data_IF_083081674965
#
_entry.id   IF_083081674965
#
_cell.length_a   1.000
_cell.length_b   1.000
_cell.length_c   1.000
_cell.angle_alpha   90.00
_cell.angle_beta   90.00
_cell.angle_gamma   90.00
#
_symmetry.space_group_name_H-M   'P 1'
#
loop_
_entity.id
_entity.type
_entity.pdbx_description
1 polymer ?
#
# COMPACT_ATOMS: atom_id res chain seq x y z
N UNK A 1 -5.21 25.48 -8.28
CA UNK A 1 -4.38 24.80 -7.53
C UNK A 1 -5.46 23.54 -6.86
N UNK A 2 -5.03 22.33 -7.08
CA UNK A 2 -6.28 21.34 -6.96
C UNK A 2 -5.63 21.08 -5.34
N UNK A 3 -6.35 21.29 -3.88
CA UNK A 3 -6.29 20.75 -2.77
C UNK A 3 -6.07 19.35 -2.37
N UNK A 4 -5.03 18.83 -2.34
CA UNK A 4 -4.49 17.61 -2.50
C UNK A 4 -3.97 16.92 -0.97
N UNK A 5 -4.26 17.92 0.18
CA UNK A 5 -3.31 18.00 1.50
C UNK A 5 -3.97 16.99 2.49
N UNK A 6 -5.61 17.44 2.37
CA UNK A 6 -6.24 16.26 3.59
C UNK A 6 -6.37 15.04 2.72
N UNK A 7 -7.10 14.33 1.69
CA UNK A 7 -6.76 13.11 1.43
C UNK A 7 -5.72 12.48 1.08
N UNK A 8 -4.74 13.00 0.87
CA UNK A 8 -2.96 12.75 1.72
C UNK A 8 -2.53 12.52 2.23
N UNK A 9 -3.42 13.30 3.10
CA UNK A 9 -2.82 12.92 5.11
C UNK A 9 -3.63 11.81 5.45
N UNK A 10 -5.14 11.49 4.87
CA UNK A 10 -5.49 10.18 4.88
C UNK A 10 -4.95 9.63 5.02
N UNK A 11 -4.65 8.99 3.43
CA UNK A 11 -3.15 8.24 2.61
C UNK A 11 -2.65 7.74 3.60
N UNK A 12 -1.51 8.54 4.18
CA UNK A 12 -0.62 8.49 4.97
C UNK A 12 -0.82 7.47 6.42
N UNK A 13 -1.92 8.01 7.17
CA UNK A 13 -1.95 7.68 8.08
C UNK A 13 -2.45 5.87 8.04
N UNK A 14 -3.39 6.35 6.85
CA UNK A 14 -3.49 4.46 6.28
C UNK A 14 -2.57 3.14 6.62
N UNK A 15 -1.38 4.19 5.96
CA UNK A 15 -0.38 3.30 5.39
C UNK A 15 0.29 2.95 6.84
N UNK A 16 0.36 4.01 7.73
CA UNK A 16 1.07 3.79 9.46
C UNK A 16 0.52 2.92 9.72
N UNK A 17 -0.73 3.13 9.98
CA UNK A 17 -1.47 2.12 10.86
C UNK A 17 -1.63 0.62 10.47
N UNK A 18 -1.45 0.63 8.64
CA UNK A 18 -1.09 -1.03 8.25
C UNK A 18 0.32 -0.85 8.35
N UNK A 19 1.40 -0.73 8.80
CA UNK A 19 2.58 -0.74 8.96
C UNK A 19 2.76 -1.57 10.85
N UNK A 20 1.55 -0.53 11.38
CA UNK A 20 1.92 -1.19 12.68
C UNK A 20 1.29 -2.29 12.92
N UNK A 21 -0.31 -2.60 12.37
CA UNK A 21 -0.75 -3.95 12.46
C UNK A 21 0.18 -5.48 11.75
N UNK A 22 0.77 -4.75 10.84
CA UNK A 22 1.42 -5.92 10.30
C UNK A 22 2.80 -6.30 11.25
N UNK A 23 3.15 -5.33 11.95
CA UNK A 23 4.17 -5.32 13.30
C UNK A 23 3.63 -6.34 14.38
N UNK A 24 2.36 -6.00 14.51
CA UNK A 24 1.72 -6.72 15.46
C UNK A 24 1.64 -8.13 15.22
N UNK A 25 0.97 -8.29 14.26
CA UNK A 25 0.85 -9.67 13.45
C UNK A 25 1.96 -10.50 13.71
N UNK A 26 3.05 -10.13 13.51
CA UNK A 26 4.11 -10.93 13.44
C UNK A 26 4.72 -11.08 15.17
N UNK A 27 4.20 -10.03 15.91
CA UNK A 27 5.07 -10.26 17.62
C UNK A 27 4.04 -11.76 18.22
N UNK A 28 2.67 -11.58 17.70
CA UNK A 28 1.80 -12.90 18.57
C UNK A 28 2.10 -13.94 18.05
N UNK A 29 2.17 -14.24 16.79
CA UNK A 29 2.90 -15.43 15.93
C UNK A 29 1.36 -16.67 16.12
N UNK A 30 0.45 -16.09 15.96
CA UNK A 30 -1.31 -16.84 15.81
C UNK A 30 -2.24 -16.43 14.63
N UNK A 31 -2.35 -17.71 14.30
CA UNK A 31 -2.92 -17.45 13.04
C UNK A 31 -4.37 -16.99 13.00
N UNK A 32 -4.92 -16.95 13.96
CA UNK A 32 -6.55 -16.63 14.33
C UNK A 32 -6.32 -14.76 13.84
N UNK A 33 -5.44 -14.53 14.73
CA UNK A 33 -5.08 -13.17 14.74
C UNK A 33 -4.48 -12.62 13.86
N UNK A 34 -3.80 -13.27 13.12
CA UNK A 34 -2.84 -12.97 11.48
C UNK A 34 -4.47 -12.79 10.61
N UNK A 35 -5.26 -13.79 10.93
CA UNK A 35 -6.64 -13.46 10.06
C UNK A 35 -7.47 -12.52 10.30
N UNK A 36 -7.58 -12.16 11.69
CA UNK A 36 -7.92 -10.81 12.03
C UNK A 36 -7.51 -9.66 11.67
N UNK A 37 -6.06 -9.85 11.72
CA UNK A 37 -5.06 -8.46 10.84
C UNK A 37 -5.13 -8.10 9.77
N UNK A 38 -5.96 -9.25 8.99
CA UNK A 38 -6.28 -9.30 7.37
C UNK A 38 -7.24 -8.48 7.52
N UNK A 39 -8.07 -8.53 8.09
CA UNK A 39 -9.01 -8.30 7.81
C UNK A 39 -9.31 -6.97 8.48
N UNK A 40 -8.81 -6.65 9.20
CA UNK A 40 -8.47 -5.30 9.42
C UNK A 40 -7.65 -4.43 8.74
N UNK A 41 -6.52 -5.15 8.04
CA UNK A 41 -5.90 -4.53 6.43
C UNK A 41 -7.07 -3.97 5.42
N UNK A 42 -8.16 -4.81 5.27
CA UNK A 42 -9.14 -3.97 4.47
C UNK A 42 -9.94 -2.95 4.72
N UNK A 43 -10.16 -3.01 6.13
CA UNK A 43 -10.28 -1.44 6.22
C UNK A 43 -9.84 -0.13 5.77
N UNK A 44 -8.17 -0.15 6.67
CA UNK A 44 -6.87 0.24 5.98
C UNK A 44 -7.23 0.97 4.39
N UNK A 45 -7.08 -0.36 3.57
CA UNK A 45 -6.84 0.02 2.02
C UNK A 45 -7.94 0.50 1.94
N UNK A 46 -9.56 0.59 2.28
CA UNK A 46 -10.77 1.20 1.75
C UNK A 46 -11.00 2.60 2.15
N UNK A 47 -9.76 2.78 3.47
CA UNK A 47 -9.37 4.78 3.53
C UNK A 47 -8.45 4.62 2.52
N UNK A 48 -7.40 4.37 2.12
CA UNK A 48 -6.75 4.60 1.23
C UNK A 48 -7.30 4.92 -0.20
N UNK A 49 -7.95 3.59 -0.65
CA UNK A 49 -9.10 4.22 -1.80
C UNK A 49 -10.16 5.19 -1.97
N UNK A 50 -10.72 5.76 -0.72
CA UNK A 50 -11.12 6.83 -0.43
C UNK A 50 -10.38 8.14 -0.23
N UNK A 51 -9.12 8.07 -0.26
CA UNK A 51 -8.32 9.18 -0.18
C UNK A 51 -7.95 9.19 -1.71
N UNK A 52 -7.20 8.21 -2.47
CA UNK A 52 -7.30 8.23 -3.85
C UNK A 52 -8.52 8.51 -5.07
N UNK A 53 -9.71 8.33 -4.56
CA UNK A 53 -10.82 8.91 -4.99
C UNK A 53 -11.35 9.77 -4.85
N UNK A 54 -11.01 10.54 -4.18
CA UNK A 54 -10.86 12.40 -3.50
C UNK A 54 -9.79 13.36 -4.59
N UNK A 55 -8.79 12.44 -4.30
CA UNK A 55 -7.73 12.76 -5.44
C UNK A 55 -7.69 12.12 -7.17
N UNK A 56 -8.87 11.51 -7.35
CA UNK A 56 -8.94 11.34 -8.57
C UNK A 56 -8.96 12.69 -9.91
N UNK A 57 -9.59 13.79 -9.78
CA UNK A 57 -9.85 14.63 -10.69
C UNK A 57 -8.31 15.19 -10.74
N UNK A 58 -7.19 14.77 -10.01
CA UNK A 58 -6.33 15.89 -10.16
C UNK A 58 -5.21 15.93 -11.42
N UNK A 59 -5.04 13.91 -11.67
CA UNK A 59 -4.35 13.58 -12.83
C UNK A 59 -5.36 12.30 -13.19
N UNK A 60 -4.72 12.35 -14.58
CA UNK A 60 -5.60 11.24 -15.31
C UNK A 60 -4.82 9.89 -14.67
N UNK A 61 -3.52 9.80 -14.00
CA UNK A 61 -2.95 8.45 -14.09
C UNK A 61 -3.20 8.66 -12.45
N UNK A 62 -4.00 9.57 -11.44
CA UNK A 62 -4.52 8.78 -10.12
C UNK A 62 -6.00 8.20 -10.61
N UNK A 63 -7.07 8.85 -11.93
CA UNK A 63 -8.10 7.83 -12.46
C UNK A 63 -8.01 6.72 -12.40
N UNK A 64 -6.65 6.29 -13.33
CA UNK A 64 -6.38 5.04 -13.63
C UNK A 64 -5.92 3.80 -12.55
N UNK A 65 -5.02 4.89 -11.55
CA UNK A 65 -5.01 3.86 -10.36
C UNK A 65 -5.69 3.58 -9.55
N UNK A 66 -6.95 4.53 -9.07
CA UNK A 66 -8.33 4.41 -8.33
C UNK A 66 -9.32 2.81 -8.90
N UNK A 67 -9.24 2.84 -10.53
CA UNK A 67 -9.66 1.64 -11.01
C UNK A 67 -8.77 0.27 -10.61
N UNK A 68 -7.47 0.49 -10.70
CA UNK A 68 -7.15 -1.10 -10.47
C UNK A 68 -6.70 -1.18 -8.76
N UNK A 69 -6.82 -0.27 -8.35
CA UNK A 69 -7.06 0.17 -6.94
C UNK A 69 -8.20 -1.22 -6.49
N UNK A 70 -9.48 -0.70 -6.79
CA UNK A 70 -10.54 -1.46 -6.65
C UNK A 70 -10.52 -2.80 -6.89
N UNK A 71 -9.90 -2.66 -7.68
CA UNK A 71 -9.38 -4.47 -8.65
C UNK A 71 -8.29 -5.41 -7.59
N UNK A 72 -7.80 -4.73 -6.86
CA UNK A 72 -6.81 -5.03 -5.75
C UNK A 72 -7.70 -5.52 -4.53
N UNK A 73 -8.04 -4.77 -4.56
CA UNK A 73 -9.44 -5.19 -3.14
C UNK A 73 -10.38 -6.07 -3.26
N UNK A 74 -11.00 -6.14 -4.25
CA UNK A 74 -11.65 -7.66 -5.19
C UNK A 74 -11.04 -8.36 -4.33
N UNK A 75 -9.54 -8.38 -4.72
CA UNK A 75 -8.69 -9.62 -4.87
C UNK A 75 -8.40 -9.88 -3.32
N UNK A 76 -8.26 -8.43 -2.81
CA UNK A 76 -7.59 -9.11 -0.76
C UNK A 76 -9.07 -9.78 0.05
N UNK A 77 -10.22 -9.39 -0.94
CA UNK A 77 -11.21 -10.03 -0.13
C UNK A 77 -11.66 -11.57 -0.53
N UNK A 78 -11.14 -11.43 -1.84
CA UNK A 78 -11.42 -13.24 -2.22
C UNK A 78 -10.75 -14.13 -1.49
N UNK A 79 -9.27 -13.15 -1.48
CA UNK A 79 -7.69 -14.14 -1.10
C UNK A 79 -8.49 -14.40 0.53
N UNK A 80 -8.93 -13.80 0.99
CA UNK A 80 -9.11 -14.11 2.79
C UNK A 80 -10.36 -15.17 2.38
N UNK A 81 -11.24 -14.82 2.15
CA UNK A 81 -12.31 -15.61 1.85
C UNK A 81 -11.45 -17.16 2.03
N UNK A 82 -10.86 -17.51 0.77
CA UNK A 82 -10.35 -18.78 0.42
C UNK A 82 -9.68 -18.82 1.40
N UNK A 83 -8.00 -18.08 2.12
CA UNK A 83 -7.84 -18.63 2.63
C UNK A 83 -8.69 -18.84 4.38
N UNK A 84 -9.48 -18.31 4.65
CA UNK A 84 -10.06 -18.79 5.88
C UNK A 84 -10.72 -20.31 5.64
N UNK A 85 -11.56 -20.20 4.62
CA UNK A 85 -12.28 -21.72 4.08
C UNK A 85 -10.84 -23.22 4.22
N UNK A 86 -9.61 -22.26 3.41
CA UNK A 86 -8.68 -23.56 3.54
C UNK A 86 -8.51 -23.92 4.79
N UNK A 87 -8.29 -23.13 5.69
CA UNK A 87 -7.87 -22.87 7.02
C UNK A 87 -8.52 -23.83 7.89
N UNK A 88 -10.13 -23.45 7.90
CA UNK A 88 -10.53 -24.01 8.80
C UNK A 88 -11.20 -25.63 8.12
N UNK A 89 -10.97 -25.97 6.51
CA UNK A 89 -10.71 -27.47 6.09
C UNK A 89 -9.98 -28.34 6.03
N UNK A 90 -8.47 -27.66 6.54
CA UNK A 90 -7.10 -28.12 6.17
C UNK A 90 -6.71 -28.46 5.13
N UNK A 91 -7.57 -27.54 4.03
CA UNK A 91 -7.48 -27.80 2.48
C UNK A 91 -6.18 -27.55 1.69
N UNK A 92 -5.34 -28.32 1.27
CA UNK A 92 -4.33 -27.62 0.73
C UNK A 92 -4.27 -27.23 -0.50
N UNK A 93 -5.57 -28.13 -1.13
CA UNK A 93 -5.58 -27.45 -2.52
C UNK A 93 -6.54 -25.77 -2.88
N UNK A 94 -7.43 -25.46 -1.68
CA UNK A 94 -7.30 -23.51 -1.23
C UNK A 94 -6.67 -22.93 -1.21
N UNK A 95 -5.74 -24.00 -0.47
CA UNK A 95 -4.61 -22.99 0.13
C UNK A 95 -3.47 -22.52 -1.31
N UNK A 96 -3.51 -23.57 -2.16
CA UNK A 96 -2.68 -23.43 -3.30
C UNK A 96 -3.10 -22.52 -4.79
N UNK A 97 -4.84 -22.78 -4.19
CA UNK A 97 -5.71 -21.55 -5.31
C UNK A 97 -5.67 -20.21 -4.76
N UNK A 98 -5.57 -20.07 -3.54
CA UNK A 98 -5.30 -18.78 -2.90
C UNK A 98 -3.61 -18.23 -3.23
N UNK A 99 -3.17 -18.61 -3.35
CA UNK A 99 -1.90 -18.39 -3.64
C UNK A 99 -1.82 -18.05 -4.85
N UNK A 100 -2.37 -18.25 -5.84
CA UNK A 100 -2.72 -18.14 -7.83
C UNK A 100 -3.22 -16.66 -7.99
N UNK A 101 -4.62 -16.89 -6.60
CA UNK A 101 -5.39 -15.38 -6.69
C UNK A 101 -4.50 -14.29 -6.15
N UNK A 102 -3.88 -15.09 -5.17
CA UNK A 102 -3.42 -13.53 -4.76
C UNK A 102 -2.43 -12.83 -5.33
N UNK A 103 -1.39 -13.84 -6.31
CA UNK A 103 -0.70 -13.60 -7.31
C UNK A 103 -0.97 -12.64 -8.32
N UNK A 104 -2.39 -12.86 -9.04
CA UNK A 104 -3.03 -12.47 -10.10
C UNK A 104 -3.26 -10.95 -9.25
N UNK A 105 -3.98 -10.59 -8.70
CA UNK A 105 -4.10 -9.41 -8.04
C UNK A 105 -2.96 -8.63 -7.09
N UNK A 106 -1.73 -9.23 -6.72
CA UNK A 106 -0.62 -8.23 -6.62
C UNK A 106 0.00 -7.80 -7.88
N UNK A 107 -0.38 -8.29 -8.93
CA UNK A 107 0.14 -7.33 -9.90
C UNK A 107 -1.01 -6.48 -10.48
N UNK A 108 -1.89 -6.43 -10.14
CA UNK A 108 -3.25 -5.02 -10.17
C UNK A 108 -2.71 -4.25 -9.16
N UNK A 109 -2.52 -4.52 -7.97
CA UNK A 109 -1.43 -3.89 -7.09
C UNK A 109 -0.64 -2.69 -7.16
N UNK A 110 0.47 -3.39 -7.70
CA UNK A 110 1.74 -2.96 -8.45
C UNK A 110 1.46 -1.84 -9.56
N UNK A 111 0.55 -2.09 -10.60
CA UNK A 111 0.26 -1.58 -11.81
C UNK A 111 -0.78 -0.38 -10.94
N UNK A 112 -1.43 -0.44 -9.81
CA UNK A 112 -2.01 0.63 -9.31
C UNK A 112 -0.94 1.96 -8.34
N UNK A 113 -0.18 0.87 -7.67
CA UNK A 113 0.77 1.84 -7.04
C UNK A 113 1.28 2.44 -7.83
N UNK A 114 2.27 2.01 -9.42
CA UNK A 114 3.06 3.01 -10.26
C UNK A 114 2.15 3.83 -10.82
N UNK A 115 0.89 3.97 -10.96
CA UNK A 115 -0.13 5.24 -11.62
C UNK A 115 -0.39 5.51 -10.62
N UNK A 116 -0.17 5.78 -9.41
CA UNK A 116 -0.25 6.78 -8.59
C UNK A 116 0.79 7.53 -7.81
N UNK A 117 1.79 6.61 -7.73
CA UNK A 117 3.22 7.55 -7.48
C UNK A 117 4.07 8.47 -8.30
N UNK A 118 3.49 7.89 -9.84
CA UNK A 118 3.77 8.70 -10.79
C UNK A 118 2.59 9.95 -11.25
N UNK A 119 1.64 9.87 -10.60
CA UNK A 119 0.60 10.78 -10.55
C UNK A 119 0.77 11.73 -9.66
N UNK A 120 1.05 11.55 -8.37
CA UNK A 120 2.05 12.44 -7.55
C UNK A 120 3.07 13.27 -7.62
N UNK A 121 3.71 12.25 -8.56
CA UNK A 121 4.95 12.96 -9.22
C UNK A 121 4.48 14.09 -10.37
N UNK A 122 3.81 14.10 -10.97
CA UNK A 122 3.27 14.81 -11.90
C UNK A 122 2.54 16.10 -11.62
N UNK A 123 1.83 15.95 -9.89
CA UNK A 123 1.69 16.91 -9.54
C UNK A 123 2.51 17.94 -8.80
N UNK A 124 3.51 17.47 -8.61
CA UNK A 124 4.76 18.06 -8.25
C UNK A 124 5.39 19.63 -9.27
N UNK A 125 5.09 18.98 -10.30
CA UNK A 125 5.58 19.90 -11.66
C UNK A 125 4.01 21.03 -11.48
N UNK A 126 3.16 20.41 -11.76
CA UNK A 126 1.69 20.56 -12.44
C UNK A 126 1.32 21.97 -11.03
N UNK A 127 1.50 21.66 -9.64
CA UNK A 127 1.01 22.83 -8.84
C UNK A 127 2.02 23.49 -8.28
N UNK A 128 4.00 23.02 -8.92
CA UNK A 128 5.32 23.91 -8.11
C UNK A 128 5.22 23.55 -6.63
N UNK A 129 5.14 22.58 -6.39
CA UNK A 129 5.73 22.14 -4.63
C UNK A 129 7.28 21.88 -4.85
N UNK A 130 7.56 22.34 -3.47
CA UNK A 130 9.24 22.68 -2.97
C UNK A 130 9.72 21.08 -2.76
N UNK A 131 9.27 19.82 -3.40
CA UNK A 131 10.08 18.87 -3.30
C UNK A 131 10.53 18.32 -5.30
N UNK A 132 11.40 17.68 -4.74
CA UNK A 132 12.37 16.94 -5.82
C UNK A 132 11.92 16.04 -6.91
N UNK A 133 11.30 16.48 -7.97
CA UNK A 133 10.70 15.59 -8.66
C UNK A 133 11.66 14.30 -8.83
N UNK A 134 11.09 13.31 -9.09
CA UNK A 134 11.43 12.02 -9.02
C UNK A 134 11.62 11.26 -7.51
N UNK A 135 12.02 12.01 -6.79
CA UNK A 135 12.10 11.73 -5.39
C UNK A 135 10.90 10.49 -4.96
N UNK A 136 9.51 11.32 -5.09
CA UNK A 136 8.40 10.41 -4.57
C UNK A 136 8.54 9.00 -5.29
N UNK A 137 8.69 8.36 -6.27
CA UNK A 137 9.04 7.29 -7.33
C UNK A 137 10.09 6.39 -6.49
N UNK A 138 10.85 6.95 -5.37
CA UNK A 138 11.74 5.69 -4.59
C UNK A 138 10.41 5.14 -3.71
N UNK A 139 9.46 5.38 -3.43
CA UNK A 139 8.33 4.64 -2.70
C UNK A 139 8.03 3.38 -3.51
N UNK A 140 8.12 2.97 -4.80
CA UNK A 140 7.35 1.93 -5.45
C UNK A 140 8.74 1.12 -5.84
N UNK A 141 9.70 1.80 -5.88
CA UNK A 141 11.32 0.97 -5.77
C UNK A 141 10.94 0.07 -4.47
N UNK A 142 11.33 0.51 -3.39
CA UNK A 142 11.06 0.10 -2.34
C UNK A 142 10.21 -0.88 -2.06
N UNK A 143 8.71 -0.93 -2.73
CA UNK A 143 7.74 -1.88 -2.18
C UNK A 143 8.29 -2.93 -3.50
N UNK A 144 8.85 -2.65 -4.67
CA UNK A 144 9.28 -4.08 -5.73
C UNK A 144 10.69 -4.59 -4.52
N UNK A 145 11.42 -4.09 -4.24
CA UNK A 145 12.57 -4.45 -3.51
C UNK A 145 11.72 -5.02 -1.88
N UNK A 146 11.05 -4.59 -1.62
CA UNK A 146 10.61 -5.47 0.20
C UNK A 146 9.92 -6.37 -0.52
N UNK A 147 8.87 -6.51 -2.13
CA UNK A 147 8.25 -7.68 -2.23
C UNK A 147 8.87 -8.83 -2.25
N UNK A 148 10.51 -8.50 -2.94
CA UNK A 148 11.33 -9.44 -3.93
C UNK A 148 12.35 -10.15 -2.47
N UNK A 149 12.69 -9.26 -1.65
CA UNK A 149 14.06 -9.64 -0.99
C UNK A 149 13.00 -10.14 -0.04
N UNK A 150 11.49 -9.84 0.78
CA UNK A 150 11.70 -10.32 1.67
C UNK A 150 10.51 -11.51 1.63
N UNK A 151 9.79 -11.39 0.12
CA UNK A 151 9.19 -13.09 -0.18
C UNK A 151 10.52 -13.96 -0.30
N UNK A 152 11.45 -13.80 -0.92
CA UNK A 152 12.66 -14.97 -1.17
C UNK A 152 13.34 -15.33 0.54
N UNK A 153 13.23 -14.55 1.48
CA UNK A 153 13.82 -14.73 2.94
C UNK A 153 12.43 -15.63 3.65
N UNK A 154 11.37 -15.27 3.09
CA UNK A 154 10.08 -16.33 4.20
C UNK A 154 10.37 -17.62 3.42
N UNK A 155 10.50 -17.55 2.23
CA UNK A 155 11.05 -19.00 1.32
C UNK A 155 12.10 -19.52 2.60
N UNK A 156 13.27 -19.24 2.23
CA UNK A 156 14.27 -19.56 2.98
C UNK A 156 14.28 -20.07 5.01
N UNK A 157 13.27 -19.69 5.16
CA UNK A 157 12.84 -19.46 6.75
C UNK A 157 13.34 -18.19 7.68
N UNK A 158 14.32 -17.48 6.76
CA UNK A 158 14.41 -16.26 7.62
C UNK A 158 13.41 -15.32 7.31
N UNK A 159 12.48 -15.30 8.53
CA UNK A 159 11.25 -14.69 8.81
C UNK A 159 11.70 -13.34 9.49
N UNK A 160 12.90 -13.88 10.54
CA UNK A 160 13.05 -12.17 11.21
C UNK A 160 13.68 -11.04 10.23
N UNK A 161 14.48 -11.80 9.30
CA UNK A 161 15.60 -10.98 8.34
C UNK A 161 14.29 -10.36 7.34
N UNK A 162 13.06 -11.14 6.76
CA UNK A 162 12.06 -10.67 6.10
C UNK A 162 11.76 -9.35 7.12
N UNK A 163 11.06 -9.27 8.27
CA UNK A 163 10.37 -8.32 8.92
C UNK A 163 11.29 -6.90 9.06
N UNK A 164 12.81 -7.48 9.22
CA UNK A 164 13.37 -6.29 9.75
C UNK A 164 13.32 -5.23 8.09
N UNK A 165 13.98 -6.28 6.93
CA UNK A 165 14.03 -5.51 5.41
C UNK A 165 12.46 -4.81 5.13
N UNK A 166 11.53 -5.58 5.12
CA UNK A 166 9.92 -5.26 5.09
C UNK A 166 9.84 -3.44 6.03
N UNK A 167 10.27 -3.67 7.32
CA UNK A 167 9.51 -2.87 7.96
C UNK A 167 10.84 -1.62 7.55
N UNK A 168 11.88 -1.56 7.14
CA UNK A 168 13.24 -0.69 7.02
C UNK A 168 12.18 0.12 5.25
N UNK A 169 11.70 -1.17 4.37
CA UNK A 169 11.27 -0.46 3.22
C UNK A 169 10.22 0.69 3.42
N UNK A 170 9.22 0.04 4.72
CA UNK A 170 7.69 0.50 4.68
C UNK A 170 7.73 2.05 5.28
N UNK A 171 8.71 2.13 6.53
CA UNK A 171 9.89 3.23 7.30
C UNK A 171 9.81 4.65 6.27
N UNK A 172 11.02 3.50 5.16
CA UNK A 172 11.40 4.73 4.16
C UNK A 172 10.26 5.00 3.73
N UNK A 173 9.59 4.39 3.12
CA UNK A 173 8.23 5.07 2.31
C UNK A 173 7.69 5.93 2.55
N UNK A 174 7.15 5.68 3.93
CA UNK A 174 6.14 6.61 5.04
C UNK A 174 7.02 7.87 5.29
N UNK A 175 8.79 8.19 5.39
CA UNK A 175 9.70 9.15 5.24
C UNK A 175 9.38 9.93 4.47
N UNK A 176 9.49 9.47 2.98
CA UNK A 176 9.15 10.14 1.69
C UNK A 176 7.95 10.44 1.33
N UNK A 177 6.92 9.76 1.89
CA UNK A 177 5.56 10.74 1.45
C UNK A 177 4.81 11.81 2.43
N UNK A 178 5.50 11.53 3.57
CA UNK A 178 5.90 12.85 5.07
C UNK A 178 6.16 13.68 4.72
N UNK A 179 7.52 13.87 4.06
CA UNK A 179 8.05 14.86 2.75
C UNK A 179 7.10 15.72 2.08
N UNK A 180 6.83 14.70 1.10
CA UNK A 180 6.03 15.23 0.43
C UNK A 180 4.80 15.72 0.87
N UNK A 181 4.21 15.55 1.80
CA UNK A 181 3.24 15.49 2.83
C UNK A 181 3.70 17.30 3.01
N UNK A 182 4.40 17.32 3.54
CA UNK A 182 5.17 18.69 4.23
C UNK A 182 4.73 19.58 3.21
N UNK A 183 5.49 19.23 1.91
CA UNK A 183 5.86 20.23 0.51
C UNK A 183 4.52 20.66 -0.24
N UNK A 184 3.42 19.54 0.18
CA UNK A 184 2.07 20.39 -0.45
C UNK A 184 1.17 21.08 0.87
N UNK A 185 1.81 20.68 1.67
CA UNK A 185 0.78 21.88 2.87
C UNK A 185 1.31 23.22 2.66
N UNK A 186 2.65 23.32 3.09
CA UNK A 186 3.10 24.60 3.03
C UNK A 186 2.70 25.42 2.01
N UNK A 187 2.67 25.24 0.38
CA UNK A 187 2.37 25.42 -0.79
C UNK A 187 0.84 25.97 -1.19
N UNK A 188 0.01 24.81 -0.19
CA UNK A 188 -1.35 25.21 -0.33
C UNK A 188 -1.67 26.20 0.66
N UNK A 189 -1.17 26.32 1.85
CA UNK A 189 -1.13 27.46 2.91
C UNK A 189 -0.50 28.66 2.48
N UNK A 190 0.31 28.68 1.54
CA UNK A 190 0.92 29.71 1.22
C UNK A 190 0.19 30.45 0.26
N UNK A 191 -0.78 29.89 -0.77
CA UNK A 191 -2.35 30.34 -1.29
C UNK A 191 -2.89 30.88 -0.75
N UNK A 192 -3.19 31.06 0.32
CA UNK A 192 -4.47 31.61 1.08
C UNK A 192 -3.53 33.01 1.74
#
# INVERSE_FOLDING_TARGET
MTKIYSPLKRYFFSLFFTLVLSLISYIIFNNVIAIAISAASIIFTIIQIQAIYAMRNSCERIKKSFNFFILSLVGMIITLIITILSVFKQNIQLALVSVIIMFVFACFSIVADFQFIWGLDELIVKNGYNYPQGKIKWIFWFSIINALISGSLVNTGAIVQALIIGTVCSVCSLWLLYEYLQAVHDKENSVL
#
